data_IF_728601035819
#
_entry.id   IF_728601035819
#
_cell.length_a   1.000
_cell.length_b   1.000
_cell.length_c   1.000
_cell.angle_alpha   90.00
_cell.angle_beta   90.00
_cell.angle_gamma   90.00
#
_symmetry.space_group_name_H-M   'P 1'
#
loop_
_entity.id
_entity.type
_entity.pdbx_description
1 polymer ?
#
# COMPACT_ATOMS: atom_id res chain seq x y z
N UNK A 1 -24.77 30.10 9.12
CA UNK A 1 -24.48 29.17 10.43
C UNK A 1 -23.55 28.10 9.89
N UNK A 2 -22.37 28.62 10.89
CA UNK A 2 -21.12 27.80 10.81
C UNK A 2 -21.56 26.55 11.49
N UNK A 3 -21.20 25.52 10.69
CA UNK A 3 -20.83 24.04 11.59
C UNK A 3 -19.67 23.83 11.78
N UNK A 4 -19.38 24.10 12.76
CA UNK A 4 -17.95 23.91 13.21
C UNK A 4 -17.87 21.91 13.05
N UNK A 5 -17.26 21.21 12.26
CA UNK A 5 -17.00 19.67 11.52
C UNK A 5 -16.12 19.26 13.19
N UNK A 6 -16.48 18.66 13.83
CA UNK A 6 -15.45 17.92 14.59
C UNK A 6 -14.12 17.47 14.28
N UNK A 7 -13.26 17.92 14.57
CA UNK A 7 -11.61 17.57 14.15
C UNK A 7 -11.33 16.45 14.49
N UNK A 8 -11.44 15.09 13.31
CA UNK A 8 -11.15 13.83 13.69
C UNK A 8 -9.97 13.64 13.53
N UNK A 9 -9.04 14.46 14.04
CA UNK A 9 -7.26 14.65 13.51
C UNK A 9 -7.15 14.22 12.32
N UNK A 10 -7.84 14.69 10.81
CA UNK A 10 -7.27 15.30 9.56
C UNK A 10 -7.29 16.77 9.66
N UNK A 11 -6.12 16.84 9.59
CA UNK A 11 -5.82 18.20 9.58
C UNK A 11 -6.37 18.62 8.32
N UNK A 12 -6.95 19.47 8.08
CA UNK A 12 -7.65 20.01 7.42
C UNK A 12 -7.31 19.64 5.51
N UNK A 13 -8.09 18.50 5.24
CA UNK A 13 -7.98 18.23 3.73
C UNK A 13 -9.48 18.56 3.13
N UNK A 14 -9.44 19.37 2.43
CA UNK A 14 -10.44 19.75 1.60
C UNK A 14 -11.65 18.24 1.59
N UNK A 15 -12.70 17.84 1.84
CA UNK A 15 -13.61 16.77 1.93
C UNK A 15 -13.43 15.61 0.49
N UNK A 16 -13.36 16.06 -0.21
CA UNK A 16 -12.97 15.88 -1.96
C UNK A 16 -11.81 14.65 -1.51
N UNK A 17 -10.94 15.30 -0.56
CA UNK A 17 -9.50 14.55 -0.74
C UNK A 17 -9.41 13.34 0.22
N UNK A 18 -10.12 13.59 1.41
CA UNK A 18 -10.33 12.46 2.41
C UNK A 18 -10.70 11.28 2.28
N UNK A 19 -12.13 11.54 0.71
CA UNK A 19 -12.60 10.50 0.22
C UNK A 19 -11.89 9.59 -0.70
N UNK A 20 -11.10 10.30 -1.42
CA UNK A 20 -10.05 9.29 -2.53
C UNK A 20 -9.13 8.91 -1.29
N UNK A 21 -8.55 9.04 -0.35
CA UNK A 21 -7.05 8.20 0.98
C UNK A 21 -8.40 6.91 0.91
N UNK A 22 -9.67 7.38 1.41
CA UNK A 22 -10.23 6.07 2.36
C UNK A 22 -10.98 5.09 1.58
N UNK A 23 -10.57 5.83 -0.25
CA UNK A 23 -11.31 4.78 -0.93
C UNK A 23 -9.90 3.39 -1.54
N UNK A 24 -8.94 4.28 -1.36
CA UNK A 24 -7.47 3.31 -1.64
C UNK A 24 -7.14 2.70 -0.18
N UNK A 25 -7.41 3.02 0.90
CA UNK A 25 -7.52 2.51 2.16
C UNK A 25 -8.99 1.07 2.25
N UNK A 26 -9.70 1.49 1.75
CA UNK A 26 -10.97 0.02 1.31
C UNK A 26 -10.91 -1.03 0.32
N UNK A 27 -10.08 -0.60 -1.09
CA UNK A 27 -9.32 -1.21 -1.90
C UNK A 27 -8.47 -1.99 -1.24
N UNK A 28 -7.51 -1.78 -0.43
CA UNK A 28 -6.15 -2.02 0.52
C UNK A 28 -6.96 -3.73 1.32
N UNK A 29 -7.56 -2.77 2.18
CA UNK A 29 -8.68 -3.51 3.24
C UNK A 29 -9.13 -4.93 2.30
N UNK A 30 -9.70 -4.53 0.99
CA UNK A 30 -10.48 -5.96 0.93
C UNK A 30 -9.49 -6.28 0.16
N UNK A 31 -8.48 -6.25 -1.00
CA UNK A 31 -7.26 -7.15 -1.02
C UNK A 31 -6.65 -7.87 0.28
N UNK A 32 -6.41 -7.26 1.01
CA UNK A 32 -5.66 -8.21 2.57
C UNK A 32 -6.74 -9.27 2.92
N UNK A 33 -7.92 -8.84 2.91
CA UNK A 33 -9.02 -9.68 3.48
C UNK A 33 -9.04 -11.28 2.45
N UNK A 34 -9.12 -10.67 1.62
CA UNK A 34 -8.46 -11.96 0.22
C UNK A 34 -7.94 -13.24 0.64
N UNK A 35 -6.29 -12.67 1.09
CA UNK A 35 -4.92 -13.02 1.54
C UNK A 35 -5.32 -13.84 2.84
N UNK A 36 -6.31 -13.23 3.82
CA UNK A 36 -6.76 -14.29 4.81
C UNK A 36 -7.30 -14.97 4.93
N UNK A 37 -8.99 -15.26 3.92
CA UNK A 37 -9.32 -16.27 3.73
C UNK A 37 -9.03 -17.14 2.94
N UNK A 38 -7.83 -16.86 2.15
CA UNK A 38 -7.23 -17.71 1.37
C UNK A 38 -5.93 -19.03 2.24
N UNK A 39 -5.37 -18.32 3.41
CA UNK A 39 -4.78 -18.88 3.97
C UNK A 39 -5.68 -19.42 5.70
N UNK A 40 -6.69 -19.00 6.04
CA UNK A 40 -7.73 -19.54 6.67
C UNK A 40 -7.86 -20.97 5.97
N UNK A 41 -8.30 -21.10 4.65
CA UNK A 41 -8.92 -22.01 3.66
C UNK A 41 -7.97 -23.19 3.79
N UNK A 42 -6.71 -22.97 3.97
CA UNK A 42 -5.41 -24.10 3.45
C UNK A 42 -4.82 -24.78 5.23
N UNK A 43 -4.64 -23.77 6.00
CA UNK A 43 -4.43 -24.40 7.46
C UNK A 43 -5.84 -25.65 7.85
N UNK A 44 -7.25 -24.89 7.67
CA UNK A 44 -8.26 -25.61 7.85
C UNK A 44 -8.82 -27.59 7.14
N UNK A 45 -7.68 -27.15 5.54
CA UNK A 45 -7.78 -28.40 5.39
C UNK A 45 -6.40 -29.18 5.45
N UNK A 46 -5.78 -28.88 6.09
CA UNK A 46 -4.56 -29.64 7.24
C UNK A 46 -4.80 -30.36 8.18
N UNK A 47 -5.50 -29.72 8.86
CA UNK A 47 -5.91 -30.04 10.00
C UNK A 47 -6.93 -30.36 10.21
N UNK A 48 -7.79 -31.33 9.11
CA UNK A 48 -8.34 -32.61 9.02
C UNK A 48 -7.32 -33.87 8.46
N UNK A 49 -6.30 -33.63 7.86
CA UNK A 49 -5.46 -35.06 7.74
C UNK A 49 -4.89 -35.74 8.59
N UNK A 50 -4.88 -34.77 9.86
CA UNK A 50 -4.04 -35.13 10.90
C UNK A 50 -5.33 -36.59 12.06
N UNK A 51 -5.89 -36.44 11.54
CA UNK A 51 -6.83 -37.53 12.23
C UNK A 51 -7.44 -38.76 11.30
N UNK A 52 -6.43 -39.67 11.32
CA UNK A 52 -6.58 -40.85 10.54
C UNK A 52 -4.95 -42.13 10.28
N UNK A 53 -4.90 -42.91 11.30
CA UNK A 53 -4.02 -43.44 11.74
C UNK A 53 -3.14 -44.12 10.06
N UNK A 54 -2.03 -45.03 9.76
CA UNK A 54 -1.43 -46.29 9.89
C UNK A 54 -0.39 -46.14 8.39
N UNK A 55 0.60 -46.44 8.73
CA UNK A 55 1.61 -47.40 7.88
C UNK A 55 1.78 -46.56 6.37
N UNK A 56 3.46 -46.71 6.09
CA UNK A 56 4.29 -47.36 5.22
C UNK A 56 4.16 -47.43 3.73
N UNK A 57 5.51 -46.75 3.13
CA UNK A 57 5.72 -47.21 1.96
C UNK A 57 5.41 -46.08 0.90
N UNK A 58 6.48 -45.50 -0.18
CA UNK A 58 6.87 -45.19 -1.33
C UNK A 58 7.13 -44.10 -1.44
N UNK A 59 8.01 -43.89 -2.82
CA UNK A 59 9.12 -42.44 -3.26
C UNK A 59 7.93 -41.85 -3.81
N UNK A 60 7.61 -40.15 -3.96
CA UNK A 60 6.89 -39.54 -4.97
C UNK A 60 7.96 -38.33 -5.00
N UNK A 61 8.80 -38.01 -6.43
CA UNK A 61 9.50 -37.29 -6.68
C UNK A 61 8.00 -35.95 -7.17
N UNK A 62 8.97 -34.52 -6.81
CA UNK A 62 7.65 -33.33 -7.41
C UNK A 62 8.31 -32.48 -6.60
N UNK A 63 8.82 -31.26 -6.79
CA UNK A 63 8.87 -30.53 -6.07
C UNK A 63 7.72 -29.27 -7.06
N UNK A 64 6.73 -29.45 -6.29
CA UNK A 64 5.30 -28.51 -6.48
C UNK A 64 5.96 -27.21 -5.42
N UNK A 65 5.43 -26.58 -5.97
CA UNK A 65 5.92 -24.97 -5.46
C UNK A 65 4.98 -24.82 -4.08
N UNK A 66 5.40 -25.80 -3.05
CA UNK A 66 4.63 -25.04 -1.67
C UNK A 66 4.56 -23.60 -1.45
N UNK A 67 3.20 -23.25 -1.54
CA UNK A 67 3.45 -21.24 -1.09
C UNK A 67 3.43 -21.49 0.55
N UNK A 68 4.24 -20.44 0.69
CA UNK A 68 5.25 -20.92 2.28
C UNK A 68 3.64 -20.26 3.37
N UNK A 69 3.54 -21.38 4.18
CA UNK A 69 2.33 -21.31 5.11
C UNK A 69 2.67 -20.64 6.21
N UNK A 70 1.75 -19.26 6.71
CA UNK A 70 1.32 -18.68 7.70
C UNK A 70 2.40 -17.59 8.41
N UNK A 71 3.39 -17.09 6.71
CA UNK A 71 4.14 -16.02 7.16
C UNK A 71 3.08 -14.39 6.81
N UNK A 72 2.97 -14.00 8.02
CA UNK A 72 2.04 -12.53 8.06
C UNK A 72 1.85 -11.80 6.83
N UNK A 73 0.81 -11.12 6.97
CA UNK A 73 0.54 -10.25 5.42
C UNK A 73 2.10 -9.11 5.26
N UNK A 74 2.48 -8.98 4.08
CA UNK A 74 3.69 -7.78 4.29
C UNK A 74 2.89 -6.67 3.38
N UNK A 75 3.23 -5.13 3.35
CA UNK A 75 2.70 -4.80 3.20
C UNK A 75 3.81 -3.13 2.97
N UNK A 76 3.60 -1.98 1.76
CA UNK A 76 4.51 -0.94 2.27
C UNK A 76 3.43 0.44 1.75
N UNK A 77 4.06 1.20 2.64
CA UNK A 77 3.75 2.41 2.25
C UNK A 77 4.50 3.36 1.85
N UNK A 78 4.94 3.85 0.73
CA UNK A 78 5.39 4.53 -0.23
C UNK A 78 5.71 6.12 0.45
N UNK A 79 5.08 6.55 1.32
CA UNK A 79 4.58 8.20 0.86
C UNK A 79 4.25 7.91 2.39
N UNK A 80 5.21 7.69 3.53
CA UNK A 80 5.00 7.65 4.86
C UNK A 80 4.25 8.89 5.61
N UNK A 81 4.60 10.21 5.21
CA UNK A 81 4.39 11.90 5.36
C UNK A 81 4.00 11.57 6.77
N UNK A 82 2.72 11.80 7.65
CA UNK A 82 2.15 11.85 8.79
C UNK A 82 1.91 10.29 9.57
N UNK A 83 1.92 9.54 8.58
CA UNK A 83 2.11 8.13 9.18
C UNK A 83 0.37 7.55 9.44
N UNK A 84 -0.77 8.49 8.48
CA UNK A 84 -2.21 7.58 8.77
C UNK A 84 -1.85 6.68 8.07
N UNK A 85 -1.55 7.00 6.73
CA UNK A 85 -1.67 5.49 5.78
C UNK A 85 -0.76 4.32 6.58
N UNK A 86 0.37 4.68 6.85
CA UNK A 86 1.28 3.36 7.72
C UNK A 86 0.44 2.75 8.65
N UNK A 87 -0.12 4.16 9.73
CA UNK A 87 -0.75 3.44 11.07
C UNK A 87 -1.89 2.47 10.63
N UNK A 88 -2.83 2.68 9.39
CA UNK A 88 -3.78 2.30 9.11
C UNK A 88 -3.33 1.10 8.24
N UNK A 89 -2.01 0.61 8.24
CA UNK A 89 -1.43 -0.88 7.21
C UNK A 89 -1.23 -1.62 8.70
N UNK A 90 -0.35 -0.79 9.33
CA UNK A 90 0.15 -1.51 10.66
C UNK A 90 -1.51 -2.45 11.06
N UNK A 91 -2.44 -2.02 11.78
CA UNK A 91 -3.65 -2.29 11.93
C UNK A 91 -4.11 -3.28 10.95
N UNK A 92 -4.17 -2.71 9.34
CA UNK A 92 -4.54 -3.89 8.31
C UNK A 92 -4.15 -4.96 8.29
N UNK A 93 -2.68 -5.01 8.39
CA UNK A 93 -1.91 -6.67 7.96
C UNK A 93 -2.27 -7.64 9.48
N UNK A 94 -2.61 -6.80 10.89
CA UNK A 94 -2.77 -7.80 11.81
C UNK A 94 -1.20 -8.72 12.46
N UNK A 95 -1.65 -9.36 13.33
CA UNK A 95 -0.30 -10.39 14.06
C UNK A 95 -0.02 -11.11 12.94
N UNK A 96 1.65 -10.71 13.34
CA UNK A 96 2.99 -11.26 12.33
C UNK A 96 2.82 -11.06 10.73
N UNK A 97 1.90 -9.55 11.26
CA UNK A 97 2.16 -8.69 9.50
C UNK A 97 3.79 -7.69 9.76
N UNK A 98 3.97 -7.16 8.68
CA UNK A 98 4.73 -6.52 8.25
C UNK A 98 4.45 -5.40 7.71
N UNK A 99 5.18 -3.96 7.66
CA UNK A 99 5.00 -2.76 7.56
C UNK A 99 6.40 -2.23 6.87
N UNK A 100 6.78 -1.79 5.81
CA UNK A 100 7.26 -0.83 5.52
C UNK A 100 7.25 0.57 5.26
N UNK A 101 7.96 1.90 5.84
CA UNK A 101 7.03 2.63 5.40
C UNK A 101 8.15 3.79 5.31
N UNK A 102 8.29 4.54 3.82
CA UNK A 102 9.27 4.91 3.41
C UNK A 102 9.19 6.49 3.58
N UNK A 103 9.51 7.53 3.57
CA UNK A 103 9.59 8.70 3.62
C UNK A 103 11.20 9.48 3.13
N UNK A 104 11.46 10.26 2.52
CA UNK A 104 12.14 11.26 2.87
C UNK A 104 12.92 11.79 3.41
N UNK A 105 11.79 12.83 4.29
CA UNK A 105 11.95 13.60 5.27
C UNK A 105 12.08 12.99 6.49
N UNK A 106 13.11 13.19 7.56
CA UNK A 106 13.34 13.04 8.71
C UNK A 106 12.08 13.23 9.87
N UNK A 107 11.85 14.37 9.47
CA UNK A 107 10.38 14.83 10.21
C UNK A 107 9.13 14.13 9.86
N UNK A 108 8.86 13.60 8.89
CA UNK A 108 8.37 12.37 8.29
C UNK A 108 8.40 11.33 9.14
N UNK A 109 9.19 10.77 9.23
CA UNK A 109 9.74 9.51 10.13
C UNK A 109 9.64 9.65 11.39
N UNK A 110 9.93 10.62 11.45
CA UNK A 110 9.77 11.12 13.19
C UNK A 110 7.93 11.05 13.71
N UNK A 111 7.30 11.89 12.89
CA UNK A 111 5.97 12.04 13.18
C UNK A 111 5.03 10.36 13.11
N UNK A 112 5.58 9.79 11.50
CA UNK A 112 5.18 8.36 11.75
C UNK A 112 5.66 7.78 12.75
N UNK A 113 6.60 7.59 13.05
CA UNK A 113 6.95 6.72 14.47
C UNK A 113 6.36 7.24 15.89
N UNK A 114 6.69 8.58 16.09
CA UNK A 114 5.49 9.01 17.49
C UNK A 114 3.40 8.27 17.16
N UNK A 115 3.70 8.38 16.08
CA UNK A 115 1.86 8.19 15.71
C UNK A 115 1.71 6.63 15.82
N UNK A 116 3.19 5.40 15.51
CA UNK A 116 2.89 4.28 16.08
C UNK A 116 3.48 3.86 17.38
N UNK A 117 4.05 4.60 17.71
CA UNK A 117 4.16 4.38 19.71
C UNK A 117 3.39 4.78 19.89
N UNK A 118 2.33 5.97 20.18
CA UNK A 118 0.99 6.07 20.61
C UNK A 118 0.19 5.17 20.40
N UNK A 119 -0.15 4.34 19.23
CA UNK A 119 -0.87 3.55 18.84
C UNK A 119 -0.35 1.21 19.43
N UNK A 120 0.93 1.50 19.88
CA UNK A 120 1.23 0.39 20.62
C UNK A 120 2.00 -0.66 19.13
N UNK A 121 1.97 0.04 17.73
CA UNK A 121 2.10 -0.60 16.75
C UNK A 121 3.51 -0.90 15.75
N UNK A 122 4.79 0.16 16.59
CA UNK A 122 5.75 0.19 16.07
C UNK A 122 6.45 -0.89 16.18
N UNK A 123 6.55 -2.08 16.67
CA UNK A 123 7.17 -3.42 16.23
C UNK A 123 7.13 -3.74 15.22
N UNK A 124 5.97 -3.76 14.19
CA UNK A 124 5.51 -4.17 13.10
C UNK A 124 6.14 -3.45 12.14
N UNK A 125 6.76 -2.43 12.12
CA UNK A 125 6.71 -1.24 11.10
C UNK A 125 8.43 -1.02 11.02
N UNK A 126 9.22 -1.54 9.29
CA UNK A 126 10.09 -0.61 9.69
C UNK A 126 10.16 0.85 9.13
N UNK A 127 10.74 1.80 9.44
CA UNK A 127 10.94 3.01 8.89
C UNK A 127 11.96 3.26 8.13
N UNK A 128 12.11 3.69 6.99
CA UNK A 128 12.50 3.77 6.38
C UNK A 128 13.09 5.29 5.32
N UNK A 129 13.94 6.23 5.75
CA UNK A 129 14.19 7.30 5.88
C UNK A 129 15.26 7.52 4.04
N UNK A 130 14.40 6.94 2.98
CA UNK A 130 14.61 6.80 1.97
C UNK A 130 13.61 6.95 0.70
N UNK A 131 14.24 7.31 -0.48
CA UNK A 131 12.78 7.23 -1.66
C UNK A 131 12.35 6.33 -1.62
N UNK A 132 11.50 6.12 -2.18
CA UNK A 132 10.47 5.08 -2.44
C UNK A 132 10.82 4.24 -3.71
N UNK A 133 11.54 5.27 -4.71
CA UNK A 133 12.67 4.36 -5.73
C UNK A 133 13.66 3.69 -5.28
N UNK A 134 14.08 3.90 -3.84
CA UNK A 134 14.22 2.01 -3.39
C UNK A 134 13.93 1.00 -3.05
N UNK A 135 12.53 1.31 -3.22
CA UNK A 135 11.53 -0.01 -2.68
C UNK A 135 12.27 -1.15 -2.55
N UNK A 136 12.93 -1.85 -3.92
CA UNK A 136 13.88 -3.27 -4.30
C UNK A 136 14.81 -3.63 -3.46
N UNK A 137 15.46 -2.15 -2.93
CA UNK A 137 17.42 -2.24 -2.04
C UNK A 137 16.56 -2.51 -0.51
N UNK A 138 15.45 -2.38 0.19
CA UNK A 138 15.18 -2.60 1.20
C UNK A 138 14.21 -3.57 1.21
N UNK A 139 13.14 -3.96 0.37
CA UNK A 139 12.39 -4.81 0.45
C UNK A 139 12.59 -5.84 -0.50
N UNK A 140 12.69 -7.40 -0.07
CA UNK A 140 12.93 -8.48 -0.72
C UNK A 140 11.69 -9.23 -1.11
N UNK A 141 10.46 -8.98 -0.66
CA UNK A 141 9.06 -9.49 -1.03
C UNK A 141 9.11 -10.84 -0.32
N UNK A 142 7.83 -11.49 -0.58
CA UNK A 142 6.56 -10.70 -1.54
C UNK A 142 5.98 -10.01 -0.56
N UNK A 143 5.17 -8.57 -1.44
CA UNK A 143 4.32 -7.89 -0.62
C UNK A 143 2.46 -8.66 -1.51
N UNK A 144 1.52 -7.85 -0.36
CA UNK A 144 0.29 -8.06 -0.30
C UNK A 144 -0.31 -6.92 -1.18
N UNK A 145 -0.16 -6.01 -0.54
CA UNK A 145 -0.50 -5.01 -0.52
C UNK A 145 1.24 -3.30 -1.01
N UNK A 146 0.53 -2.25 -1.43
CA UNK A 146 1.58 -0.90 -1.70
C UNK A 146 0.98 0.66 -1.45
N UNK A 147 0.91 1.22 -1.39
CA UNK A 147 -0.04 2.83 -1.28
C UNK A 147 1.27 3.26 -1.41
N UNK A 148 0.73 4.60 -2.41
CA UNK A 148 1.28 5.77 -2.33
C UNK A 148 0.09 6.53 -1.95
N UNK A 149 0.58 8.13 -1.66
CA UNK A 149 -0.35 9.53 -1.33
C UNK A 149 0.95 10.38 -1.99
N UNK A 150 0.36 11.11 -3.12
CA UNK A 150 1.30 11.64 -3.91
C UNK A 150 1.34 12.81 -3.34
N UNK A 151 2.85 14.16 -3.71
CA UNK A 151 2.30 15.37 -3.18
C UNK A 151 3.88 15.67 -2.52
N UNK A 152 3.09 16.37 -1.26
CA UNK A 152 3.97 17.20 0.17
C UNK A 152 3.60 16.50 1.23
N UNK A 153 4.63 16.56 2.55
CA UNK A 153 4.14 16.38 3.39
C UNK A 153 3.52 17.55 4.29
N UNK A 154 2.23 17.60 4.54
CA UNK A 154 1.40 18.46 5.30
C UNK A 154 2.04 19.23 6.49
N UNK A 155 2.23 20.79 6.38
CA UNK A 155 3.05 21.15 7.53
C UNK A 155 4.42 21.03 7.31
N UNK A 156 5.13 20.74 6.32
CA UNK A 156 6.29 20.41 6.00
C UNK A 156 6.81 21.40 4.52
N UNK A 157 8.46 20.99 4.29
CA UNK A 157 9.01 21.34 3.42
C UNK A 157 8.21 21.59 1.75
N UNK A 158 7.70 22.51 1.04
CA UNK A 158 6.99 22.21 0.42
C UNK A 158 7.90 22.44 -1.15
N UNK A 159 9.22 22.23 -1.27
CA UNK A 159 10.17 21.69 -1.83
C UNK A 159 10.51 20.16 -1.84
N UNK A 160 10.10 19.78 -1.43
CA UNK A 160 10.46 18.38 -1.05
C UNK A 160 8.94 17.71 -1.35
N UNK A 161 8.52 17.42 -2.95
CA UNK A 161 7.15 16.80 -3.20
C UNK A 161 8.11 15.50 -3.91
N UNK A 162 6.74 14.53 -4.37
CA UNK A 162 7.30 13.31 -5.34
C UNK A 162 7.23 13.81 -6.81
N UNK A 163 7.82 13.23 -7.64
CA UNK A 163 8.40 13.71 -8.91
C UNK A 163 8.15 12.39 -9.76
N UNK A 164 8.19 12.61 -11.08
CA UNK A 164 7.70 11.38 -11.96
C UNK A 164 8.38 10.50 -12.16
N UNK A 165 9.92 11.25 -11.91
CA UNK A 165 11.06 9.48 -12.37
C UNK A 165 11.04 8.87 -10.76
N UNK A 166 11.19 9.06 -9.95
CA UNK A 166 10.97 8.15 -8.53
C UNK A 166 9.55 8.09 -8.52
N UNK A 167 8.59 8.25 -8.89
CA UNK A 167 7.20 8.10 -8.77
C UNK A 167 6.85 6.54 -9.64
N UNK A 168 7.25 6.72 -10.89
CA UNK A 168 7.35 5.41 -11.75
C UNK A 168 8.00 4.52 -11.24
N UNK A 169 9.37 4.78 -10.59
CA UNK A 169 10.40 3.80 -10.45
C UNK A 169 9.23 3.08 -9.30
N UNK A 170 8.98 3.87 -8.54
CA UNK A 170 8.66 3.00 -7.05
C UNK A 170 7.58 2.50 -7.30
N UNK A 171 6.29 2.47 -8.69
CA UNK A 171 5.21 1.99 -9.09
C UNK A 171 5.78 0.64 -9.72
N UNK A 172 6.99 0.56 -11.19
CA UNK A 172 7.48 -0.48 -11.01
C UNK A 172 7.72 -1.42 -10.42
N UNK A 173 8.52 -1.11 -9.67
CA UNK A 173 9.25 -1.58 -8.36
C UNK A 173 8.01 -2.70 -7.17
N UNK A 174 6.97 -1.92 -7.49
CA UNK A 174 6.22 -2.38 -6.83
C UNK A 174 5.45 -3.48 -7.20
N UNK A 175 5.26 -2.96 -8.20
CA UNK A 175 3.99 -4.46 -8.87
C UNK A 175 5.46 -5.52 -9.66
N UNK A 176 6.88 -5.52 -9.36
CA UNK A 176 7.86 -6.91 -9.90
C UNK A 176 7.74 -7.31 -7.85
N UNK A 177 7.22 -6.79 -6.86
CA UNK A 177 7.05 -7.27 -5.53
C UNK A 177 6.06 -8.11 -5.45
N UNK A 178 4.71 -7.48 -6.20
CA UNK A 178 3.33 -7.87 -5.28
C UNK A 178 3.55 -9.60 -5.68
N UNK A 179 2.40 -10.07 -4.73
CA UNK A 179 2.02 -11.36 -5.05
C UNK A 179 0.89 -11.26 -6.04
N UNK A 180 0.64 -12.57 -7.02
CA UNK A 180 -0.89 -12.51 -7.61
C UNK A 180 -1.93 -12.17 -6.66
N UNK A 181 -2.68 -11.18 -7.47
CA UNK A 181 -3.82 -10.39 -6.47
C UNK A 181 -3.65 -9.45 -5.52
N UNK A 182 -2.20 -9.65 -5.36
CA UNK A 182 -1.89 -8.31 -4.52
C UNK A 182 -1.98 -6.62 -5.16
N UNK A 183 -2.17 -5.70 -4.50
CA UNK A 183 -2.36 -4.17 -4.98
C UNK A 183 -1.61 -3.29 -4.70
N UNK A 184 -1.76 -2.50 -5.76
CA UNK A 184 -0.66 -0.90 -5.55
C UNK A 184 -1.72 0.22 -5.56
N UNK A 185 -1.73 0.99 -4.70
CA UNK A 185 -2.28 2.08 -4.88
C UNK A 185 -2.07 3.52 -4.78
N UNK A 186 -2.38 4.20 -5.97
CA UNK A 186 -1.52 5.82 -5.92
C UNK A 186 -2.68 7.09 -5.92
N UNK A 187 -3.20 7.39 -4.80
CA UNK A 187 -3.58 8.57 -5.02
C UNK A 187 -2.99 10.13 -5.56
N UNK A 188 -3.14 10.12 -6.65
CA UNK A 188 -2.54 11.90 -7.28
C UNK A 188 -3.40 12.95 -7.12
N UNK A 189 -2.64 13.89 -7.14
CA UNK A 189 -3.00 15.22 -6.67
C UNK A 189 -2.27 16.41 -8.27
N UNK A 190 -3.81 16.66 -8.91
CA UNK A 190 -3.07 17.37 -9.98
C UNK A 190 -3.52 18.84 -9.42
N UNK A 191 -3.27 19.78 -10.85
CA UNK A 191 -3.79 20.91 -9.93
C UNK A 191 -3.08 21.91 -8.99
N UNK A 192 -1.63 21.54 -8.27
CA UNK A 192 -0.45 22.28 -8.25
C UNK A 192 0.57 21.59 -8.99
N UNK A 193 2.07 22.62 -8.81
CA UNK A 193 2.93 22.55 -9.25
C UNK A 193 3.70 21.23 -9.14
N UNK A 194 3.88 21.05 -10.64
CA UNK A 194 4.22 19.32 -10.49
C UNK A 194 3.25 18.13 -10.11
N UNK A 195 2.09 18.99 -9.85
CA UNK A 195 0.86 17.68 -9.94
C UNK A 195 0.57 17.24 -10.98
N UNK A 196 0.65 18.41 -11.93
CA UNK A 196 0.00 18.01 -13.46
C UNK A 196 0.97 16.74 -14.12
N UNK A 197 2.30 17.13 -14.08
CA UNK A 197 3.11 15.98 -14.71
C UNK A 197 3.02 15.00 -14.51
N UNK A 198 2.96 14.44 -12.87
CA UNK A 198 3.11 13.28 -12.41
C UNK A 198 1.41 12.75 -12.38
N UNK A 199 1.02 13.01 -12.32
CA UNK A 199 -0.81 12.62 -12.61
C UNK A 199 -0.65 12.35 -14.45
N UNK A 200 -0.24 12.72 -15.41
CA UNK A 200 0.05 12.66 -16.73
C UNK A 200 1.04 11.65 -17.21
N UNK A 201 1.96 11.55 -16.58
CA UNK A 201 3.31 10.32 -16.25
C UNK A 201 2.62 9.23 -15.76
N UNK A 202 1.56 9.46 -14.76
CA UNK A 202 0.86 7.62 -13.76
C UNK A 202 -0.24 7.46 -15.12
N UNK A 203 -1.00 8.12 -15.46
CA UNK A 203 -1.61 7.92 -16.46
C UNK A 203 -1.39 7.42 -17.81
N UNK A 204 -0.32 8.01 -18.17
CA UNK A 204 0.69 7.01 -19.33
C UNK A 204 1.19 5.59 -18.73
N UNK A 205 1.74 5.52 -17.29
CA UNK A 205 1.99 4.44 -17.47
C UNK A 205 0.80 3.47 -17.22
N UNK A 206 0.37 4.00 -16.27
CA UNK A 206 -1.49 2.66 -16.44
C UNK A 206 -2.22 2.57 -17.74
N UNK A 207 -2.10 3.32 -19.16
CA UNK A 207 -2.73 3.17 -19.71
C UNK A 207 -1.82 1.59 -20.65
N UNK A 208 -0.35 2.24 -20.70
CA UNK A 208 0.92 1.11 -21.25
C UNK A 208 0.81 -0.16 -20.39
N UNK A 209 0.43 -0.36 -19.14
CA UNK A 209 0.95 -1.35 -18.32
C UNK A 209 0.19 -2.75 -18.92
N UNK A 210 1.20 -3.68 -19.17
CA UNK A 210 0.77 -4.62 -19.79
C UNK A 210 -0.29 -5.82 -19.12
N UNK A 211 -1.56 -6.50 -19.41
CA UNK A 211 -2.38 -7.40 -18.94
C UNK A 211 -2.25 -7.99 -18.28
N UNK A 212 -1.37 -8.34 -18.79
CA UNK A 212 -0.68 -9.96 -17.81
C UNK A 212 0.24 -9.44 -17.03
N UNK A 213 0.64 -8.05 -16.69
CA UNK A 213 1.97 -7.70 -15.35
C UNK A 213 0.92 -7.12 -14.36
N UNK A 214 -0.20 -6.41 -14.68
CA UNK A 214 -1.50 -6.00 -14.03
C UNK A 214 -2.31 -5.38 -14.74
N UNK A 215 -3.96 -5.40 -13.72
CA UNK A 215 -4.78 -4.69 -14.30
C UNK A 215 -4.60 -3.06 -13.26
N UNK A 216 -5.56 -2.81 -14.50
CA UNK A 216 -5.52 -0.99 -13.74
C UNK A 216 -6.66 -0.31 -14.00
N UNK A 217 -7.30 0.39 -12.72
CA UNK A 217 -8.53 1.04 -12.55
C UNK A 217 -8.56 2.40 -12.07
N UNK A 218 -9.00 2.88 -12.24
CA UNK A 218 -8.98 4.91 -12.25
C UNK A 218 -10.17 4.76 -11.55
N UNK A 219 -10.15 5.72 -10.32
CA UNK A 219 -10.95 6.11 -9.49
C UNK A 219 -11.32 7.54 -9.38
N UNK A 220 -12.19 8.28 -10.14
CA UNK A 220 -12.41 10.04 -9.99
C UNK A 220 -13.68 10.50 -9.72
N UNK A 221 -13.08 11.91 -9.08
CA UNK A 221 -14.55 12.52 -9.06
C UNK A 221 -14.82 13.61 -10.12
N UNK A 222 -16.09 12.91 -10.53
CA UNK A 222 -16.36 14.21 -11.74
C UNK A 222 -16.86 15.45 -11.33
N UNK A 223 -17.28 16.20 -11.93
CA UNK A 223 -18.07 17.53 -12.13
C UNK A 223 -17.47 18.86 -11.03
N UNK A 224 -16.28 18.79 -10.93
CA UNK A 224 -15.61 19.42 -10.21
C UNK A 224 -14.97 20.20 -10.70
N UNK A 225 -14.68 22.29 -10.13
CA UNK A 225 -13.91 23.02 -10.73
C UNK A 225 -12.92 23.01 -10.82
N UNK A 226 -11.90 22.58 -10.20
CA UNK A 226 -10.76 22.17 -10.68
C UNK A 226 -10.02 20.54 -10.56
N UNK A 227 -9.27 20.35 -11.25
CA UNK A 227 -8.82 18.84 -11.57
C UNK A 227 -8.53 18.30 -9.92
N UNK A 228 -9.56 17.33 -9.85
CA UNK A 228 -9.71 16.63 -8.76
C UNK A 228 -8.74 15.43 -8.48
N UNK A 229 -8.10 15.24 -7.25
CA UNK A 229 -6.86 14.13 -7.13
C UNK A 229 -8.08 12.59 -7.90
N UNK A 230 -7.65 11.90 -8.10
CA UNK A 230 -7.78 10.65 -8.57
C UNK A 230 -6.77 9.54 -7.90
N UNK A 231 -7.59 8.19 -7.90
CA UNK A 231 -7.13 6.54 -7.52
C UNK A 231 -6.77 6.13 -8.84
N UNK A 232 -5.39 5.70 -8.68
CA UNK A 232 -5.17 4.57 -9.46
C UNK A 232 -4.93 3.19 -8.38
N UNK A 233 -5.34 1.87 -8.74
CA UNK A 233 -5.21 1.00 -8.63
C UNK A 233 -4.83 -0.48 -9.42
N UNK A 234 -3.44 -0.94 -9.02
CA UNK A 234 -3.25 -1.74 -9.97
C UNK A 234 -3.48 -3.04 -9.46
N UNK A 235 -3.45 -4.20 -9.66
CA UNK A 235 -3.73 -5.23 -9.26
C UNK A 235 -2.84 -6.34 -9.67
N UNK A 236 -2.44 -6.98 -9.58
CA UNK A 236 -0.99 -7.47 -10.21
C UNK A 236 -1.36 -9.23 -10.81
N UNK A 237 -1.21 -9.65 -11.63
CA UNK A 237 -2.07 -10.90 -12.48
C UNK A 237 -1.27 -11.84 -12.09
#
# INVERSE_FOLDING_TARGET
>A
MGGEGRDLGFGYLPSSFARVVDLAQLFVCAALSRFRAAGEGTAFREGRTSAGGGRDGGRATGHEGELPTSQGLAVADLTAGNGWDTLFLARAVGEGGRVWAFDLQEEAIRRTEARLREAGLLGRVTLLRADHAELARHVRGPLHAAMMNLGYLPGGDRSKTTRPPSTLRAVEEALRLLVPGGILTVVAYPGHAGGDEEAEALLALARRTPPHRARVVRSEVLGTKTRAPFLLVWEAV
#
